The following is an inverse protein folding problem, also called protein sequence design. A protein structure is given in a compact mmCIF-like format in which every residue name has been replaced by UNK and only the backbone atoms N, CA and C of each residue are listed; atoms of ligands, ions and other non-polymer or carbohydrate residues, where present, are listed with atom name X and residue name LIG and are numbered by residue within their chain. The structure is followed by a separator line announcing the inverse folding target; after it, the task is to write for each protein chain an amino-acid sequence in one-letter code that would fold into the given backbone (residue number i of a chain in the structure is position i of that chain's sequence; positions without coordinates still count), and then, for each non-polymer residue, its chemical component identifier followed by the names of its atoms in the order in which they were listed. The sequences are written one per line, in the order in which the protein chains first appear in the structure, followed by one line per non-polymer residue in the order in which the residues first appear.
data_IF_392420335528
#
_entry.id   IF_392420335528
#
_cell.length_a   1.000
_cell.length_b   1.000
_cell.length_c   1.000
_cell.angle_alpha   90.00
_cell.angle_beta   90.00
_cell.angle_gamma   90.00
#
_symmetry.space_group_name_H-M   'P 1'
#
loop_
_entity.id
_entity.type
_entity.pdbx_description
1 polymer ?
#
# COMPACT_ATOMS: atom_id res chain seq x y z
N UNK A 1 15.13 2.58 1.82
CA UNK A 1 14.02 3.28 0.75
C UNK A 1 13.73 1.89 -0.01
N UNK A 2 12.66 0.96 -0.33
CA UNK A 2 12.35 0.14 -1.87
C UNK A 2 12.94 0.84 -2.69
N UNK A 3 13.00 -0.46 -3.53
CA UNK A 3 13.75 0.15 -4.90
C UNK A 3 12.81 0.60 -5.89
N UNK A 4 11.38 0.16 -4.98
CA UNK A 4 9.79 0.35 -6.33
C UNK A 4 9.59 2.06 -5.99
N UNK A 5 10.30 2.35 -4.96
CA UNK A 5 9.94 4.34 -4.57
C UNK A 5 11.11 4.54 -5.00
N UNK A 6 11.07 6.12 -5.37
CA UNK A 6 11.96 6.99 -6.17
C UNK A 6 11.33 8.25 -5.21
N UNK A 7 12.10 9.39 -5.42
CA UNK A 7 11.65 10.93 -4.96
C UNK A 7 12.00 11.72 -6.43
N UNK A 8 11.13 12.36 -6.74
CA UNK A 8 11.20 13.52 -7.88
C UNK A 8 11.08 14.54 -7.63
N UNK A 9 12.03 15.56 -7.70
CA UNK A 9 11.21 16.83 -7.36
C UNK A 9 11.00 18.03 -7.96
N UNK A 10 10.29 17.34 -9.00
CA UNK A 10 9.37 18.11 -10.41
C UNK A 10 8.56 17.48 -11.03
N UNK A 11 7.93 16.78 -10.25
CA UNK A 11 6.52 15.51 -11.24
C UNK A 11 5.91 16.80 -11.46
N UNK A 12 5.23 16.62 -12.94
CA UNK A 12 3.72 16.66 -13.60
C UNK A 12 2.75 16.76 -13.04
N UNK A 13 1.56 17.66 -12.54
CA UNK A 13 0.59 17.83 -11.83
C UNK A 13 -0.89 17.80 -12.88
N UNK A 14 -1.67 17.14 -12.13
CA UNK A 14 -3.16 17.87 -13.28
C UNK A 14 -3.42 18.93 -13.38
N UNK A 15 -2.92 19.83 -12.59
CA UNK A 15 -3.27 21.81 -12.62
C UNK A 15 -2.26 22.01 -13.85
N UNK A 16 -1.51 21.24 -13.71
CA UNK A 16 -0.16 22.68 -15.08
C UNK A 16 0.71 22.38 -14.15
N UNK A 17 1.16 22.28 -12.89
CA UNK A 17 2.17 22.75 -12.09
C UNK A 17 3.22 21.67 -11.78
N UNK A 18 4.48 21.88 -11.31
CA UNK A 18 5.31 20.87 -11.19
C UNK A 18 5.32 20.66 -9.50
N UNK A 19 5.67 20.04 -9.20
CA UNK A 19 6.02 19.15 -7.77
C UNK A 19 6.34 18.45 -7.30
N UNK A 20 7.35 18.68 -6.41
CA UNK A 20 8.02 17.44 -5.70
C UNK A 20 6.84 16.47 -5.60
N UNK A 21 7.11 14.83 -5.74
CA UNK A 21 6.78 13.64 -5.34
C UNK A 21 7.13 12.47 -5.48
N UNK A 22 6.93 11.71 -4.21
CA UNK A 22 7.11 9.97 -3.93
C UNK A 22 6.72 9.32 -5.71
N UNK A 23 7.58 8.98 -6.33
CA UNK A 23 7.07 8.13 -7.51
C UNK A 23 6.62 6.71 -7.07
N UNK A 24 6.47 6.25 -7.28
CA UNK A 24 6.36 4.57 -6.44
C UNK A 24 5.60 3.78 -7.91
N UNK A 25 6.60 2.58 -7.97
CA UNK A 25 6.20 1.84 -9.63
C UNK A 25 5.15 0.60 -9.32
N UNK A 26 4.76 0.50 -9.76
CA UNK A 26 3.45 -0.38 -9.79
C UNK A 26 3.70 -1.69 -11.03
N UNK A 27 3.88 -2.92 -9.98
CA UNK A 27 4.11 -4.17 -11.02
C UNK A 27 2.98 -5.19 -10.82
N UNK A 28 3.58 -6.13 -11.45
CA UNK A 28 2.27 -7.49 -11.58
C UNK A 28 1.21 -7.03 -12.75
N UNK A 29 1.43 -5.42 -13.55
CA UNK A 29 0.52 -5.09 -14.67
C UNK A 29 1.30 -5.63 -15.94
N UNK A 30 0.34 -4.90 -16.79
CA UNK A 30 0.75 -4.83 -18.54
C UNK A 30 1.02 -3.37 -18.70
N UNK A 31 2.41 -3.28 -19.06
CA UNK A 31 3.41 -1.93 -19.71
C UNK A 31 3.75 -1.36 -18.13
N UNK A 32 4.28 0.02 -18.36
CA UNK A 32 4.65 0.81 -17.11
C UNK A 32 3.13 1.49 -16.44
N UNK A 33 3.11 1.15 -15.19
CA UNK A 33 2.07 2.07 -14.82
C UNK A 33 3.30 3.06 -13.15
N UNK A 34 2.84 3.82 -12.56
CA UNK A 34 3.38 4.50 -11.48
C UNK A 34 2.31 5.29 -10.39
N UNK A 35 2.64 4.99 -9.21
CA UNK A 35 1.74 5.84 -8.19
C UNK A 35 2.76 7.07 -7.92
N UNK A 36 2.24 8.47 -8.11
CA UNK A 36 2.34 9.14 -7.86
C UNK A 36 2.16 10.27 -6.38
N UNK A 37 2.47 10.14 -5.53
CA UNK A 37 1.87 11.16 -4.24
C UNK A 37 2.66 12.47 -4.21
N UNK A 38 1.83 13.44 -4.52
CA UNK A 38 2.50 14.57 -4.59
C UNK A 38 3.15 15.40 -3.17
N UNK A 39 4.36 15.66 -3.31
CA UNK A 39 4.52 16.39 -1.79
C UNK A 39 5.11 17.94 -1.49
N UNK A 40 4.96 18.64 -0.21
CA UNK A 40 5.70 19.37 -0.48
C UNK A 40 7.08 19.63 -0.33
N UNK A 41 8.44 20.82 -0.59
CA UNK A 41 9.19 20.95 -0.19
C UNK A 41 9.93 20.06 1.16
N UNK A 42 8.96 20.02 2.06
CA UNK A 42 9.04 19.87 3.35
C UNK A 42 9.26 18.27 3.51
N UNK A 43 8.20 17.62 2.18
CA UNK A 43 8.48 16.12 1.90
C UNK A 43 6.83 15.64 2.56
N UNK A 44 6.20 16.82 3.25
CA UNK A 44 4.74 16.41 3.74
C UNK A 44 3.86 16.52 2.79
N UNK A 45 2.95 15.25 2.31
CA UNK A 45 1.51 15.45 1.47
C UNK A 45 1.15 16.47 1.16
N UNK A 46 1.07 17.30 -0.04
CA UNK A 46 0.44 18.48 -0.64
C UNK A 46 -0.77 18.45 -0.51
N UNK A 47 -1.45 19.86 -0.62
CA UNK A 47 -2.68 20.37 -0.57
C UNK A 47 -2.96 20.55 -1.49
N UNK A 48 -3.04 19.44 -2.68
CA UNK A 48 -3.20 19.81 -4.32
C UNK A 48 -4.18 18.98 -4.24
N UNK A 49 -5.47 19.27 -5.56
CA UNK A 49 -6.32 17.43 -5.67
C UNK A 49 -6.03 17.49 -7.67
N UNK A 50 -5.70 16.05 -7.73
CA UNK A 50 -5.77 15.17 -6.57
C UNK A 50 -3.91 15.07 -5.71
N UNK A 51 -4.43 14.67 -4.74
CA UNK A 51 -3.04 14.80 -3.99
C UNK A 51 -1.76 13.39 -4.34
N UNK A 52 -2.62 12.40 -4.88
CA UNK A 52 -2.41 11.58 -5.11
C UNK A 52 -2.84 10.88 -6.86
N UNK A 53 -2.03 10.45 -7.76
CA UNK A 53 -2.14 9.81 -9.03
C UNK A 53 -1.54 9.01 -9.34
N UNK A 54 -2.19 8.02 -9.84
CA UNK A 54 -2.00 7.09 -11.09
C UNK A 54 -1.73 7.55 -12.07
N UNK A 55 -0.46 6.52 -13.01
CA UNK A 55 -0.55 6.25 -14.58
C UNK A 55 -0.27 5.46 -15.19
N UNK A 56 -0.56 5.34 -15.99
CA UNK A 56 -0.47 3.43 -17.11
C UNK A 56 -1.53 3.11 -16.68
N UNK A 57 -2.01 1.21 -16.63
CA UNK A 57 -2.86 0.72 -16.50
C UNK A 57 -2.82 -0.45 -15.04
N UNK A 58 -3.38 0.30 -13.94
CA UNK A 58 -3.07 -0.06 -12.84
C UNK A 58 -3.68 -1.35 -12.16
N UNK A 59 -4.36 -1.95 -12.64
CA UNK A 59 -5.66 -2.71 -12.26
C UNK A 59 -5.03 -4.12 -12.08
N UNK A 60 -4.91 -4.51 -10.77
CA UNK A 60 -4.39 -5.95 -10.78
C UNK A 60 -3.00 -5.96 -10.21
N UNK A 61 -3.02 -4.62 -10.26
CA UNK A 61 -0.94 -4.50 -9.64
C UNK A 61 -0.77 -4.24 -7.76
N UNK A 62 0.38 -3.92 -7.67
CA UNK A 62 0.98 -3.51 -6.30
C UNK A 62 2.46 -3.16 -6.58
N UNK A 63 2.37 -2.13 -5.40
CA UNK A 63 3.81 -1.49 -4.89
C UNK A 63 4.63 -2.59 -4.30
N UNK A 64 5.45 -3.32 -4.66
CA UNK A 64 6.22 -4.00 -3.38
C UNK A 64 7.23 -3.40 -2.55
N UNK A 65 7.08 -3.34 -1.41
CA UNK A 65 7.75 -2.28 -0.46
C UNK A 65 8.76 -3.51 0.45
N UNK A 66 8.52 -4.68 0.53
CA UNK A 66 9.61 -5.43 1.02
C UNK A 66 9.10 -7.06 0.57
N UNK A 67 10.37 -7.51 0.38
CA UNK A 67 10.03 -8.81 -0.03
C UNK A 67 10.88 -9.93 1.00
N UNK A 68 9.87 -10.76 1.35
CA UNK A 68 10.64 -11.92 2.78
C UNK A 68 9.82 -12.82 3.27
N UNK A 69 9.88 -14.01 3.52
CA UNK A 69 9.12 -15.46 4.09
C UNK A 69 8.19 -16.04 3.11
N UNK A 70 6.88 -16.42 3.49
CA UNK A 70 6.03 -16.88 2.85
C UNK A 70 4.63 -16.36 3.52
N UNK A 71 4.59 -15.65 4.04
CA UNK A 71 3.38 -14.22 4.11
C UNK A 71 3.67 -13.37 3.17
N UNK A 72 2.50 -13.19 2.54
CA UNK A 72 1.92 -11.91 1.44
C UNK A 72 1.47 -11.12 2.79
N UNK A 73 1.57 -9.75 3.30
CA UNK A 73 0.99 -8.61 3.69
C UNK A 73 0.92 -7.70 2.52
N UNK A 74 -0.88 -7.50 2.31
CA UNK A 74 -1.38 -6.16 1.47
C UNK A 74 -2.11 -5.67 2.21
N UNK A 75 -1.48 -3.75 2.00
CA UNK A 75 -2.17 -2.92 2.48
C UNK A 75 -2.83 -1.85 1.41
N UNK A 76 -3.25 -1.01 1.88
CA UNK A 76 -4.13 0.10 0.63
C UNK A 76 -3.28 0.98 0.53
N UNK A 77 -2.57 1.62 1.50
CA UNK A 77 -1.80 2.49 1.04
C UNK A 77 0.02 1.56 1.52
N UNK A 78 1.25 2.74 0.97
CA UNK A 78 2.25 2.92 1.04
C UNK A 78 2.91 3.23 2.27
N UNK A 79 2.04 4.36 2.91
CA UNK A 79 2.50 4.49 3.97
C UNK A 79 2.26 3.33 5.23
N UNK A 80 1.09 2.54 4.95
CA UNK A 80 0.93 1.52 5.91
C UNK A 80 1.69 0.63 5.56
N UNK A 81 2.18 0.33 4.57
CA UNK A 81 2.93 -0.99 3.82
C UNK A 81 4.13 -0.63 4.46
N UNK A 82 4.41 0.46 4.51
CA UNK A 82 5.84 0.69 5.04
C UNK A 82 5.89 0.61 6.51
N UNK A 83 5.21 0.81 7.02
CA UNK A 83 4.38 0.44 8.59
C UNK A 83 5.07 -0.79 9.24
N UNK A 84 4.32 -1.36 7.98
CA UNK A 84 4.17 -3.10 8.04
C UNK A 84 5.80 -3.75 8.05
N UNK A 85 6.72 -3.21 7.33
CA UNK A 85 7.86 -3.60 7.07
C UNK A 85 8.82 -2.87 8.42
N UNK A 86 8.10 -2.03 8.93
CA UNK A 86 9.13 -1.83 10.15
C UNK A 86 9.29 -2.67 11.20
N UNK A 87 8.71 -3.64 11.35
CA UNK A 87 8.80 -4.66 12.50
C UNK A 87 7.19 -5.07 13.40
N UNK A 88 6.38 -4.76 12.54
CA UNK A 88 5.05 -4.44 13.13
C UNK A 88 4.65 -6.08 13.33
N UNK A 89 5.43 -6.38 12.09
CA UNK A 89 5.06 -8.62 12.07
C UNK A 89 6.30 -8.67 12.56
N UNK A 90 5.39 -10.09 13.48
CA UNK A 90 6.25 -10.84 13.69
C UNK A 90 6.95 -11.60 12.78
N UNK A 91 6.64 -12.17 11.83
CA UNK A 91 7.35 -12.88 11.01
C UNK A 91 7.57 -12.24 9.85
N UNK A 92 8.87 -12.31 8.95
CA UNK A 92 9.30 -11.99 7.87
C UNK A 92 8.49 -11.96 6.34
N UNK A 93 7.85 -10.96 6.33
CA UNK A 93 6.66 -10.98 5.03
C UNK A 93 7.12 -9.87 3.72
N UNK A 94 6.39 -10.48 2.43
CA UNK A 94 6.63 -10.01 1.58
C UNK A 94 5.65 -8.85 1.41
N UNK A 95 5.51 -7.62 1.57
CA UNK A 95 4.66 -6.52 1.81
C UNK A 95 4.20 -5.56 0.23
N UNK A 96 3.07 -6.37 0.07
CA UNK A 96 2.47 -4.99 -1.01
C UNK A 96 1.12 -3.87 -0.78
N UNK A 97 1.42 -2.73 -1.41
CA UNK A 97 0.60 -2.06 -1.31
C UNK A 97 0.05 -1.74 -2.95
N UNK A 98 -1.77 -2.10 -2.57
CA UNK A 98 -2.77 -2.05 -3.33
C UNK A 98 -3.18 -0.68 -4.40
N UNK A 99 -2.82 0.31 -3.45
CA UNK A 99 -3.22 1.81 -3.61
C UNK A 99 -4.18 2.27 -3.62
N UNK A 100 -5.14 1.78 -3.66
CA UNK A 100 -7.02 1.84 -3.61
C UNK A 100 -7.88 0.91 -3.05
N UNK A 101 -8.84 1.09 -2.35
CA UNK A 101 -9.68 -0.06 -2.34
C UNK A 101 -10.16 -0.75 -3.42
N UNK A 102 -10.19 -0.33 -4.55
CA UNK A 102 -10.17 -0.92 -6.09
C UNK A 102 -9.09 -1.71 -6.41
N UNK A 103 -7.88 -1.04 -5.69
CA UNK A 103 -6.88 -1.95 -6.18
C UNK A 103 -6.50 -2.95 -5.64
N UNK A 104 -7.06 -3.31 -3.71
CA UNK A 104 -7.40 -4.58 -3.14
C UNK A 104 -8.15 -5.14 -3.79
N UNK A 105 -9.68 -4.64 -3.71
CA UNK A 105 -10.34 -5.76 -4.78
C UNK A 105 -10.20 -6.39 -6.09
N UNK A 106 -9.07 -5.79 -6.59
CA UNK A 106 -8.39 -6.48 -8.32
C UNK A 106 -7.09 -7.21 -8.66
N UNK A 107 -6.83 -6.81 -6.93
CA UNK A 107 -5.39 -7.31 -6.94
C UNK A 107 -4.62 -8.67 -7.09
N UNK A 108 -4.07 -8.44 -8.04
CA UNK A 108 -3.63 -10.24 -8.46
C UNK A 108 -2.66 -10.89 -7.75
N UNK A 109 -3.11 -11.66 -6.97
CA UNK A 109 -2.27 -12.49 -5.93
C UNK A 109 -1.26 -13.84 -6.99
N UNK A 110 0.09 -14.23 -5.92
CA UNK A 110 0.86 -15.10 -6.57
C UNK A 110 -0.22 -16.29 -7.00
N UNK A 111 0.24 -16.96 -7.76
CA UNK A 111 0.08 -18.55 -8.87
C UNK A 111 0.31 -19.65 -7.33
N UNK A 112 0.89 -19.59 -6.75
CA UNK A 112 1.25 -20.16 -5.95
C UNK A 112 0.58 -20.13 -4.22
N UNK A 113 -0.49 -20.24 -3.57
CA UNK A 113 -1.06 -19.76 -2.49
C UNK A 113 -0.40 -20.43 -0.83
N UNK A 114 -0.59 -19.62 -0.47
CA UNK A 114 0.38 -19.32 1.26
C UNK A 114 -0.40 -18.78 2.31
N UNK A 115 -0.02 -17.41 2.94
CA UNK A 115 -0.79 -16.95 4.02
C UNK A 115 -0.57 -15.45 3.40
N UNK A 116 -1.85 -14.75 3.90
CA UNK A 116 -2.51 -13.85 2.93
C UNK A 116 -2.72 -12.96 4.64
N UNK A 117 -1.96 -11.58 4.40
CA UNK A 117 -2.76 -10.60 5.57
C UNK A 117 -3.02 -9.40 4.99
N UNK A 118 -4.10 -9.31 5.37
CA UNK A 118 -5.42 -7.73 4.95
C UNK A 118 -4.62 -6.95 5.75
N UNK A 119 -3.81 -5.85 5.81
CA UNK A 119 -4.06 -5.01 6.38
C UNK A 119 -4.75 -3.52 6.31
N UNK A 120 -5.66 -3.11 7.00
CA UNK A 120 -6.32 -1.56 6.83
C UNK A 120 -6.61 -0.67 8.21
N UNK A 121 -5.95 0.10 7.38
CA UNK A 121 -6.45 1.33 9.00
C UNK A 121 -7.26 1.61 9.52
N UNK A 122 -7.31 2.23 11.06
CA UNK A 122 -8.74 2.38 11.36
C UNK A 122 -10.06 2.96 10.91
N UNK A 123 -9.76 3.82 10.07
CA UNK A 123 -10.83 4.93 9.96
C UNK A 123 -11.30 4.74 8.24
N UNK A 124 -11.13 3.41 8.00
CA UNK A 124 -11.86 3.17 7.01
C UNK A 124 -13.00 3.14 6.97
N UNK A 125 -13.93 3.95 5.94
CA UNK A 125 -15.19 4.61 5.73
C UNK A 125 -16.10 3.32 5.22
N UNK A 126 -15.73 1.94 5.34
CA UNK A 126 -16.24 0.91 4.67
C UNK A 126 -16.06 0.26 3.24
N UNK A 127 -15.30 1.15 2.39
CA UNK A 127 -14.90 1.08 1.21
C UNK A 127 -13.80 -0.53 1.36
N UNK A 128 -12.71 -0.02 1.60
CA UNK A 128 -11.60 -0.38 1.94
C UNK A 128 -11.47 -1.91 2.62
N UNK A 129 -12.48 -2.35 3.88
CA UNK A 129 -13.13 -3.31 4.42
C UNK A 129 -13.78 -3.90 3.46
N UNK A 130 -14.89 -3.60 2.44
CA UNK A 130 -15.32 -4.28 1.64
C UNK A 130 -14.30 -5.02 0.56
N UNK A 131 -13.85 -4.44 0.32
CA UNK A 131 -12.60 -4.28 -0.47
C UNK A 131 -11.57 -5.44 -0.03
N UNK A 132 -11.14 -5.48 1.17
CA UNK A 132 -10.44 -6.10 2.01
C UNK A 132 -10.84 -7.89 2.05
N UNK A 133 -12.92 -7.78 2.28
CA UNK A 133 -13.23 -8.96 2.24
C UNK A 133 -13.65 -9.81 1.15
N UNK A 134 -13.78 -8.74 -0.57
CA UNK A 134 -13.67 -9.24 -1.64
C UNK A 134 -12.78 -10.14 -1.63
N UNK A 135 -11.33 -9.52 -1.55
CA UNK A 135 -9.76 -9.72 -1.74
C UNK A 135 -9.83 -11.34 -0.98
N UNK A 136 -10.12 -11.41 0.10
CA UNK A 136 -10.34 -12.34 1.26
C UNK A 136 -11.32 -13.68 0.96
N UNK A 137 -11.79 -13.38 0.46
CA UNK A 137 -13.08 -13.98 -0.07
C UNK A 137 -12.83 -15.05 -1.62
N UNK A 138 -11.87 -14.13 -2.06
CA UNK A 138 -11.33 -14.45 -3.77
C UNK A 138 -10.13 -15.28 -3.27
N UNK A 139 -9.55 -14.97 -2.54
CA UNK A 139 -8.29 -15.87 -1.85
C UNK A 139 -8.09 -16.83 -1.41
N UNK A 140 -9.36 -17.13 -0.22
CA UNK A 140 -9.28 -18.51 0.40
C UNK A 140 -10.04 -19.65 -0.93
N UNK A 141 -10.76 -18.35 -1.89
CA UNK A 141 -11.18 -19.76 -2.84
C UNK A 141 -9.78 -20.21 -3.87
N UNK A 142 -8.71 -19.67 -3.84
CA UNK A 142 -7.66 -20.04 -4.15
C UNK A 142 -6.67 -20.69 -3.63
N UNK A 143 -7.25 -20.73 -2.32
CA UNK A 143 -6.43 -21.96 -1.50
C UNK A 143 -5.64 -20.99 -0.82
N UNK A 144 -5.68 -19.46 -0.30
CA UNK A 144 -4.61 -19.08 0.80
C UNK A 144 -5.21 -19.03 1.78
N UNK A 145 -4.33 -18.78 2.90
CA UNK A 145 -4.65 -18.85 4.30
C UNK A 145 -4.72 -17.53 4.98
N UNK A 146 -5.97 -17.22 4.58
CA UNK A 146 -6.15 -15.45 4.79
C UNK A 146 -6.50 -14.96 6.45
N UNK A 147 -6.46 -14.01 6.68
CA UNK A 147 -6.41 -12.80 7.92
C UNK A 147 -6.99 -11.32 7.47
N UNK A 148 -7.63 -11.11 8.07
CA UNK A 148 -7.33 -9.44 8.33
C UNK A 148 -6.88 -8.69 9.55
N UNK A 149 -6.37 -7.63 9.56
CA UNK A 149 -5.34 -6.99 10.69
C UNK A 149 -5.90 -5.55 10.21
N UNK A 150 -6.84 -5.18 11.04
CA UNK A 150 -7.27 -3.53 10.87
C UNK A 150 -6.17 -3.27 12.66
N UNK A 151 -5.82 -2.37 11.96
CA UNK A 151 -5.22 -1.43 13.28
C UNK A 151 -5.75 -1.21 14.47
N UNK A 152 -5.27 -0.86 15.61
CA UNK A 152 -5.77 -0.42 16.75
C UNK A 152 -6.70 0.56 16.35
N UNK A 153 -7.98 0.64 17.17
CA UNK A 153 -9.47 1.23 17.00
C UNK A 153 -8.27 3.34 17.63
N UNK A 154 -8.86 4.17 16.22
CA UNK A 154 -8.44 5.33 16.09
C UNK A 154 -6.82 5.95 16.10
N UNK A 155 -6.41 4.94 15.45
CA UNK A 155 -5.07 5.09 15.25
C UNK A 155 -4.94 4.18 13.64
N UNK A 156 -3.72 4.87 12.98
CA UNK A 156 -2.94 4.04 11.70
C UNK A 156 -1.67 3.55 12.19
N UNK A 157 -1.25 2.74 10.92
CA UNK A 157 -0.46 2.03 11.39
C UNK A 157 1.41 2.72 11.70
N UNK A 158 0.86 3.95 10.90
CA UNK A 158 2.09 4.93 11.23
C UNK A 158 2.02 4.89 13.15
N UNK A 159 0.59 5.87 13.40
CA UNK A 159 0.67 6.22 15.12
C UNK A 159 1.03 5.60 15.54
N UNK A 160 0.53 3.66 15.48
CA UNK A 160 1.07 2.80 15.96
C UNK A 160 2.65 2.67 16.25
N UNK A 161 3.32 2.53 15.52
CA UNK A 161 4.67 1.80 15.15
C UNK A 161 5.36 3.80 16.26
N UNK A 162 5.09 5.46 15.44
CA UNK A 162 5.64 6.07 16.61
C UNK A 162 5.11 5.76 18.27
N UNK A 163 4.44 5.43 18.63
CA UNK A 163 3.90 4.97 20.02
C UNK A 163 4.81 4.02 20.40
N UNK A 164 5.08 3.10 19.73
CA UNK A 164 5.73 1.61 19.87
C UNK A 164 7.24 2.14 19.91
N UNK A 165 7.76 2.84 19.14
CA UNK A 165 9.05 3.54 19.11
C UNK A 165 9.77 4.79 19.90
N UNK A 166 8.80 4.98 20.74
CA UNK A 166 8.69 6.49 21.89
C UNK A 166 8.73 5.66 23.18
N UNK A 167 8.72 3.95 23.32
CA UNK A 167 8.57 3.43 23.90
C UNK A 167 10.50 2.78 24.89
N UNK A 168 11.01 3.08 23.98
CA UNK A 168 12.75 3.14 24.76
C UNK A 168 13.40 3.91 24.77
#
# INVERSE_FOLDING_TARGET
MPTSLRFHPSCRHASGNHLPAMIAHIQGVQGFAVHRTYLTQSGQKAKVIPAKAMLGGCKGGSVRLAQGGNVLAVSEGIETGLSLASGILKTPATIWAALSASGIESLSLPATPSRLIIASDSDDKGAVLRAAQALAQRASGLGWDVSLLPAPAGQDWNDYLNMKGGAE
#
